data_IF_474787452761
#
_entry.id   IF_474787452761
#
_cell.length_a   1.000
_cell.length_b   1.000
_cell.length_c   1.000
_cell.angle_alpha   90.00
_cell.angle_beta   90.00
_cell.angle_gamma   90.00
#
_symmetry.space_group_name_H-M   'P 1'
#
loop_
_entity.id
_entity.type
_entity.pdbx_description
1 polymer ?
#
# COMPACT_ATOMS: atom_id res chain seq x y z
N UNK A 1 -21.53 -24.75 -44.19
CA UNK A 1 -21.94 -23.52 -43.16
C UNK A 1 -21.66 -24.74 -41.89
N UNK A 2 -20.41 -24.21 -41.11
CA UNK A 2 -20.37 -25.13 -40.24
C UNK A 2 -19.54 -24.46 -39.05
N UNK A 3 -18.97 -23.26 -40.14
CA UNK A 3 -17.35 -22.53 -39.00
C UNK A 3 -17.80 -20.99 -39.00
N UNK A 4 -19.47 -20.32 -39.18
CA UNK A 4 -19.93 -19.27 -38.56
C UNK A 4 -20.75 -19.47 -37.28
N UNK A 5 -20.53 -20.53 -36.92
CA UNK A 5 -21.15 -20.54 -35.31
C UNK A 5 -20.10 -20.79 -34.37
N UNK A 6 -19.13 -21.16 -34.84
CA UNK A 6 -17.96 -21.41 -33.06
C UNK A 6 -17.47 -20.15 -33.11
N UNK A 7 -17.46 -18.94 -33.99
CA UNK A 7 -16.96 -17.59 -33.83
C UNK A 7 -17.65 -16.73 -32.82
N UNK A 8 -19.05 -17.18 -32.83
CA UNK A 8 -20.03 -16.51 -31.83
C UNK A 8 -20.19 -16.85 -30.45
N UNK A 9 -19.44 -18.41 -30.27
CA UNK A 9 -19.53 -18.81 -28.62
C UNK A 9 -18.06 -18.22 -28.19
N UNK A 10 -16.79 -17.81 -28.39
CA UNK A 10 -15.57 -17.20 -27.52
C UNK A 10 -16.90 -15.83 -27.49
N UNK A 11 -17.01 -14.91 -27.87
CA UNK A 11 -17.18 -13.46 -27.89
C UNK A 11 -18.35 -13.59 -26.51
N UNK A 12 -18.96 -14.21 -26.02
CA UNK A 12 -20.11 -14.22 -24.99
C UNK A 12 -19.00 -14.58 -23.91
N UNK A 13 -18.18 -15.33 -23.21
CA UNK A 13 -17.21 -15.64 -22.35
C UNK A 13 -16.61 -14.07 -21.39
N UNK A 14 -16.25 -13.43 -22.36
CA UNK A 14 -15.54 -11.85 -21.88
C UNK A 14 -16.51 -11.11 -21.05
N UNK A 15 -17.67 -10.81 -20.93
CA UNK A 15 -18.44 -10.83 -19.97
C UNK A 15 -18.68 -10.62 -19.07
N UNK A 16 -17.77 -11.97 -18.04
CA UNK A 16 -17.75 -12.37 -16.67
C UNK A 16 -16.54 -11.77 -16.76
N UNK A 17 -15.82 -10.75 -16.32
CA UNK A 17 -14.76 -10.25 -15.52
C UNK A 17 -15.13 -9.43 -14.61
N UNK A 18 -15.68 -10.47 -13.53
CA UNK A 18 -16.36 -9.80 -12.09
C UNK A 18 -14.82 -8.84 -11.73
N UNK A 19 -15.74 -7.56 -11.62
CA UNK A 19 -14.48 -6.88 -11.04
C UNK A 19 -14.35 -7.49 -9.35
N UNK A 20 -12.90 -7.47 -9.57
CA UNK A 20 -12.40 -7.70 -8.07
C UNK A 20 -12.90 -7.01 -7.04
N UNK A 21 -13.68 -7.17 -6.42
CA UNK A 21 -14.51 -6.84 -4.78
C UNK A 21 -13.24 -6.42 -4.11
N UNK A 22 -12.06 -5.78 -4.21
CA UNK A 22 -11.00 -5.63 -2.87
C UNK A 22 -12.23 -4.92 -1.92
N UNK A 23 -11.87 -5.10 -0.61
CA UNK A 23 -12.56 -4.57 0.50
C UNK A 23 -11.87 -3.09 0.73
N UNK A 24 -11.98 -2.61 1.95
CA UNK A 24 -11.45 -1.54 1.69
C UNK A 24 -10.10 -1.61 2.30
N UNK A 25 -9.40 -2.20 2.84
CA UNK A 25 -8.05 -2.58 4.08
C UNK A 25 -6.99 -3.46 2.78
N UNK A 26 -8.32 -4.13 2.00
CA UNK A 26 -7.47 -4.44 0.69
C UNK A 26 -6.73 -3.58 -0.28
N UNK A 27 -7.79 -2.68 -0.71
CA UNK A 27 -6.92 -1.81 -1.24
C UNK A 27 -6.09 -0.73 -0.62
N UNK A 28 -6.38 -0.14 0.67
CA UNK A 28 -4.83 0.42 1.43
C UNK A 28 -4.08 0.05 1.33
N UNK A 29 -3.97 -1.67 1.40
CA UNK A 29 -2.64 -2.35 1.31
C UNK A 29 -2.00 -2.49 0.18
N UNK A 30 -2.77 -2.46 -0.77
CA UNK A 30 -2.31 -1.97 -2.58
C UNK A 30 -1.62 -0.58 -2.68
N UNK A 31 -1.96 0.43 -2.05
CA UNK A 31 -1.26 1.97 -2.05
C UNK A 31 -0.37 1.74 -1.42
N UNK A 32 -0.61 1.05 -0.35
CA UNK A 32 0.64 0.87 0.60
C UNK A 32 2.18 0.45 0.24
N UNK A 33 1.68 -0.93 -0.69
CA UNK A 33 2.24 -1.69 -1.60
C UNK A 33 2.96 -0.81 -2.58
N UNK A 34 2.73 -0.22 -3.53
CA UNK A 34 3.33 0.87 -4.47
C UNK A 34 4.12 1.91 -3.61
N UNK A 35 3.32 2.62 -2.49
CA UNK A 35 4.37 3.85 -2.24
C UNK A 35 5.74 3.05 -1.59
N UNK A 36 5.69 1.90 -0.86
CA UNK A 36 7.17 1.00 -0.14
C UNK A 36 7.72 1.26 -1.37
N UNK A 37 7.01 0.68 -2.97
CA UNK A 37 7.93 0.30 -4.09
C UNK A 37 8.36 1.66 -4.23
N UNK A 38 7.97 2.59 -4.11
CA UNK A 38 8.53 3.54 -4.77
C UNK A 38 9.56 4.17 -3.43
N UNK A 39 9.51 4.12 -2.31
CA UNK A 39 10.47 4.18 -1.34
C UNK A 39 12.31 3.60 -2.14
N UNK A 40 11.77 2.62 -2.45
CA UNK A 40 13.01 1.20 -2.82
C UNK A 40 13.75 1.82 -4.63
N UNK A 41 12.52 1.89 -5.00
CA UNK A 41 12.73 2.32 -6.44
C UNK A 41 14.19 3.19 -6.97
N UNK A 42 15.05 2.16 -7.19
CA UNK A 42 16.34 2.55 -7.78
C UNK A 42 16.44 3.45 -9.05
N UNK A 43 15.28 3.09 -10.11
CA UNK A 43 15.48 3.73 -11.22
C UNK A 43 14.75 5.60 -11.42
N UNK A 44 14.53 6.14 -9.93
CA UNK A 44 14.07 7.45 -9.97
C UNK A 44 14.62 8.25 -9.54
N UNK A 45 14.98 8.99 -9.74
CA UNK A 45 15.77 10.45 -9.49
C UNK A 45 15.15 11.01 -8.27
N UNK A 46 15.52 11.66 -7.18
CA UNK A 46 15.28 12.41 -6.11
C UNK A 46 13.63 12.91 -6.53
N UNK A 47 13.72 13.96 -7.21
CA UNK A 47 12.83 15.15 -7.50
C UNK A 47 11.50 13.96 -8.07
N UNK A 48 11.40 13.36 -8.95
CA UNK A 48 10.24 12.24 -9.34
C UNK A 48 10.05 11.58 -8.30
N UNK A 49 10.76 10.76 -7.62
CA UNK A 49 10.91 9.94 -5.90
C UNK A 49 9.80 10.94 -5.26
N UNK A 50 10.29 11.91 -5.17
CA UNK A 50 9.52 12.88 -4.15
C UNK A 50 8.15 13.51 -4.96
N UNK A 51 8.01 13.61 -6.02
CA UNK A 51 7.01 14.05 -6.72
C UNK A 51 5.99 13.05 -6.91
N UNK A 52 6.22 11.74 -7.09
CA UNK A 52 5.68 10.38 -6.99
C UNK A 52 5.20 10.15 -5.37
N UNK A 53 5.50 10.25 -4.17
CA UNK A 53 5.43 10.33 -2.99
C UNK A 53 4.37 11.03 -2.75
N UNK A 54 4.83 12.48 -2.95
CA UNK A 54 3.64 13.50 -2.46
C UNK A 54 2.31 13.04 -3.23
N UNK A 55 1.81 12.63 -3.95
CA UNK A 55 0.58 12.17 -4.78
C UNK A 55 0.02 11.16 -4.12
N UNK A 56 0.98 10.08 -3.95
CA UNK A 56 1.16 8.70 -3.27
C UNK A 56 0.21 8.99 -1.78
N UNK A 57 0.76 9.78 -1.35
CA UNK A 57 0.41 9.92 0.20
C UNK A 57 -0.97 10.30 0.70
N UNK A 58 -1.52 11.64 -0.73
CA UNK A 58 -2.65 12.08 -0.35
C UNK A 58 -3.55 10.95 -0.46
N UNK A 59 -3.84 9.92 -1.52
CA UNK A 59 -4.05 8.89 -1.84
C UNK A 59 -4.62 7.61 -0.85
N UNK A 60 -3.04 7.47 -0.03
CA UNK A 60 -2.89 6.69 0.63
C UNK A 60 -3.60 7.23 2.42
N UNK A 61 -3.53 8.35 2.67
CA UNK A 61 -4.20 9.26 3.89
C UNK A 61 -5.70 8.88 3.50
N UNK A 62 -6.29 9.28 2.21
CA UNK A 62 -8.03 9.25 1.97
C UNK A 62 -8.31 7.75 2.29
N UNK A 63 -7.53 6.81 1.48
CA UNK A 63 -7.39 5.44 2.14
C UNK A 63 -7.90 4.86 3.56
N UNK A 64 -6.99 5.69 4.09
CA UNK A 64 -6.37 4.83 5.45
C UNK A 64 -7.88 5.46 6.22
N UNK A 65 -8.31 6.78 5.90
CA UNK A 65 -9.52 7.34 6.15
C UNK A 65 -10.75 6.54 6.51
N UNK A 66 -10.86 5.88 4.55
CA UNK A 66 -11.98 5.26 4.42
C UNK A 66 -12.05 3.77 5.01
N UNK A 67 -10.91 2.92 5.69
CA UNK A 67 -10.44 2.64 6.22
C UNK A 67 -10.75 2.61 7.58
N UNK A 68 -10.90 3.69 8.55
CA UNK A 68 -10.38 3.89 9.73
C UNK A 68 -12.38 4.00 9.97
N UNK A 69 -12.85 4.71 9.01
CA UNK A 69 -14.21 5.07 8.83
C UNK A 69 -15.47 3.26 8.62
N UNK A 70 -14.90 2.34 8.44
CA UNK A 70 -15.24 1.16 8.05
C UNK A 70 -16.34 0.43 8.57
N UNK A 71 -17.29 0.37 8.98
CA UNK A 71 -18.14 0.12 10.24
C UNK A 71 -18.34 -1.94 9.65
N UNK A 72 -17.97 -2.15 8.71
CA UNK A 72 -17.98 -3.72 8.15
C UNK A 72 -16.61 -4.36 8.68
N UNK A 73 -15.91 -3.49 8.67
CA UNK A 73 -14.01 -4.15 9.67
C UNK A 73 -14.68 -4.15 11.18
N UNK A 74 -15.60 -3.45 11.90
CA UNK A 74 -16.09 -3.73 13.07
C UNK A 74 -16.88 -4.82 13.80
N UNK A 75 -16.15 -5.75 14.47
CA UNK A 75 -15.81 -7.55 14.89
C UNK A 75 -15.60 -8.39 13.20
N UNK A 76 -15.23 -7.66 12.85
CA UNK A 76 -14.22 -8.39 11.90
C UNK A 76 -13.21 -8.98 12.28
N UNK A 77 -13.31 -10.08 12.78
CA UNK A 77 -11.84 -11.29 13.12
C UNK A 77 -10.99 -12.09 12.30
N UNK A 78 -11.29 -11.44 11.32
CA UNK A 78 -10.20 -11.79 10.14
C UNK A 78 -8.73 -11.92 10.30
N UNK A 79 -7.84 -12.53 9.94
CA UNK A 79 -6.38 -11.86 10.40
C UNK A 79 -6.09 -11.42 9.80
N UNK A 80 -6.17 -10.89 8.83
CA UNK A 80 -5.50 -9.74 8.09
C UNK A 80 -6.13 -8.35 8.62
N UNK A 81 -7.24 -8.17 9.28
CA UNK A 81 -7.92 -7.21 9.94
C UNK A 81 -7.08 -6.82 11.12
N UNK A 82 -7.22 -7.91 11.78
CA UNK A 82 -6.39 -8.38 13.23
C UNK A 82 -5.02 -7.78 13.03
N UNK A 83 -4.31 -8.09 12.20
CA UNK A 83 -2.69 -7.83 11.67
C UNK A 83 -2.80 -6.60 11.33
N UNK A 84 -3.65 -5.69 10.85
CA UNK A 84 -3.33 -4.23 9.91
C UNK A 84 -4.06 -3.53 11.21
N UNK A 85 -4.42 -3.65 12.35
CA UNK A 85 -4.61 -2.84 13.48
C UNK A 85 -3.63 -3.26 14.65
N UNK A 86 -3.33 -4.40 14.81
CA UNK A 86 -2.13 -4.48 15.74
C UNK A 86 -0.81 -3.56 15.40
N UNK A 87 -0.91 -3.31 13.68
CA UNK A 87 0.51 -2.79 13.16
C UNK A 87 0.28 -1.65 12.64
N UNK A 88 -0.54 -0.89 13.61
CA UNK A 88 -1.51 0.53 13.11
C UNK A 88 -0.17 1.18 12.81
N UNK A 89 1.24 1.48 13.16
CA UNK A 89 2.27 2.62 12.57
C UNK A 89 2.82 2.11 11.19
N UNK A 90 2.49 0.80 10.89
CA UNK A 90 3.01 0.09 9.48
C UNK A 90 1.82 0.14 8.57
N UNK A 91 0.38 0.02 9.04
CA UNK A 91 -0.60 -0.32 8.35
C UNK A 91 -1.12 1.62 7.59
N UNK A 92 -1.20 2.43 8.84
CA UNK A 92 -1.50 3.63 8.94
C UNK A 92 -0.71 4.54 8.47
N UNK A 93 0.36 4.59 7.59
CA UNK A 93 1.95 4.94 7.18
C UNK A 93 1.78 6.46 7.25
N UNK A 94 0.58 6.96 6.58
CA UNK A 94 0.34 8.33 5.94
C UNK A 94 0.33 9.09 7.59
N UNK A 95 -0.63 8.26 8.31
CA UNK A 95 -1.13 9.54 9.56
C UNK A 95 -0.21 8.97 10.62
N UNK A 96 0.22 7.75 10.60
CA UNK A 96 1.39 7.97 11.65
C UNK A 96 2.52 8.44 11.64
N UNK A 97 3.10 8.70 10.37
CA UNK A 97 4.23 9.48 10.01
C UNK A 97 4.04 11.03 10.35
N UNK A 98 2.80 11.25 10.37
CA UNK A 98 2.10 12.39 10.22
C UNK A 98 2.26 13.10 12.26
N UNK A 99 1.35 11.87 12.73
CA UNK A 99 1.27 12.29 14.06
C UNK A 99 2.88 12.07 14.78
N UNK A 100 3.35 11.12 13.82
CA UNK A 100 5.29 11.38 14.81
C UNK A 100 5.95 12.65 14.58
N UNK A 101 5.66 13.64 13.12
CA UNK A 101 6.03 14.70 12.41
C UNK A 101 7.34 14.26 11.89
N UNK A 102 7.20 12.58 11.37
CA UNK A 102 8.22 11.87 10.36
C UNK A 102 7.64 12.09 8.88
N UNK A 103 8.84 12.17 8.25
CA UNK A 103 8.60 11.96 6.92
C UNK A 103 8.08 10.23 6.40
N UNK A 104 7.20 10.08 6.01
CA UNK A 104 7.05 8.63 5.51
C UNK A 104 7.95 7.60 5.12
N UNK A 105 8.78 7.90 4.82
CA UNK A 105 10.26 6.96 4.22
C UNK A 105 10.83 7.00 5.77
N UNK A 106 10.76 8.11 6.59
CA UNK A 106 11.75 8.02 7.81
C UNK A 106 11.02 7.28 8.68
N UNK A 107 9.72 6.91 9.13
CA UNK A 107 8.43 6.59 9.98
C UNK A 107 8.81 5.18 9.77
N UNK A 108 9.07 4.62 7.99
CA UNK A 108 8.55 3.33 7.66
C UNK A 108 10.34 2.89 8.12
N UNK A 109 11.19 3.54 8.05
CA UNK A 109 12.64 2.80 8.18
C UNK A 109 12.84 2.76 9.70
N UNK A 110 12.75 3.53 10.46
CA UNK A 110 12.00 3.21 12.03
C UNK A 110 11.82 2.19 13.03
N UNK A 111 10.77 2.14 11.75
CA UNK A 111 9.63 0.84 12.22
C UNK A 111 10.47 -0.92 12.30
N UNK A 112 11.50 -0.53 11.19
CA UNK A 112 11.93 -1.46 10.88
C UNK A 112 13.38 -1.46 11.80
N UNK A 113 13.63 -0.91 12.62
CA UNK A 113 15.27 -0.48 13.09
C UNK A 113 15.85 0.33 12.56
N UNK A 114 15.65 0.84 11.52
CA UNK A 114 16.32 1.71 10.50
C UNK A 114 16.25 3.03 11.35
N UNK A 115 17.14 3.71 12.13
CA UNK A 115 16.98 4.98 12.64
C UNK A 115 18.11 5.85 12.02
N UNK A 116 18.15 7.27 11.82
CA UNK A 116 19.46 8.46 11.65
C UNK A 116 20.75 8.12 12.52
N UNK A 117 20.07 7.81 13.80
CA UNK A 117 21.03 7.56 14.93
C UNK A 117 21.68 5.88 14.91
N UNK A 118 21.23 5.29 14.10
CA UNK A 118 20.88 3.24 13.90
C UNK A 118 22.53 4.01 13.23
N UNK A 119 22.35 4.43 12.06
CA UNK A 119 22.86 4.62 10.84
C UNK A 119 23.93 5.06 11.03
N UNK A 120 24.13 6.44 12.29
CA UNK A 120 25.46 6.99 12.46
C UNK A 120 26.37 6.35 13.62
N UNK A 121 25.65 5.69 14.01
CA UNK A 121 26.15 4.85 15.37
C UNK A 121 27.32 3.39 14.36
N UNK A 122 26.67 3.69 13.21
CA UNK A 122 27.03 1.67 12.83
C UNK A 122 28.61 2.13 12.13
N UNK A 123 29.44 1.42 12.92
CA UNK A 123 31.12 1.81 12.79
C UNK A 123 31.36 0.51 11.40
N UNK A 124 30.72 -0.42 10.88
CA UNK A 124 30.84 -1.27 10.40
C UNK A 124 30.06 -1.57 9.02
N UNK A 125 29.67 -1.59 7.89
CA UNK A 125 28.56 -1.70 7.13
C UNK A 125 28.58 -3.03 6.84
N UNK A 126 27.60 -3.87 6.48
CA UNK A 126 27.69 -5.07 5.91
C UNK A 126 27.82 -5.40 4.63
N UNK A 127 29.09 -6.16 4.15
CA UNK A 127 29.62 -6.30 2.50
C UNK A 127 28.60 -7.03 1.64
#
# INVERSE_FOLDING_TARGET
>A
MKTKFLILAGAAFMAFATAAQAGTLENLERERSMTVNTFLDSSLSVDERQAKLDSQRRRLVDLERIVMRDKSLRGQNTKTVRIAFQNYDVTFLGHASAEKGHTMVDHWLTQFGVSTDSLMSTRVGSR
#
